data_IF_982266616321
#
_entry.id   IF_982266616321
#
_cell.length_a   1.000
_cell.length_b   1.000
_cell.length_c   1.000
_cell.angle_alpha   90.00
_cell.angle_beta   90.00
_cell.angle_gamma   90.00
#
_symmetry.space_group_name_H-M   'P 1'
#
loop_
_entity.id
_entity.type
_entity.pdbx_description
1 polymer ?
#
# COMPACT_ATOMS: atom_id res chain seq x y z
N UNK A 1 -5.49 12.10 -9.01
CA UNK A 1 -5.87 13.83 -9.78
C UNK A 1 -5.27 14.99 -9.09
N UNK A 2 -4.24 15.54 -9.69
CA UNK A 2 -3.25 16.79 -9.07
C UNK A 2 -4.19 17.42 -8.63
N UNK A 3 -5.17 17.56 -7.22
CA UNK A 3 -5.56 18.73 -6.81
C UNK A 3 -4.44 19.61 -6.82
N UNK A 4 -5.41 20.85 -7.04
CA UNK A 4 -4.64 22.41 -6.87
C UNK A 4 -4.37 22.57 -5.50
N UNK A 5 -2.85 22.42 -5.59
CA UNK A 5 -2.66 22.73 -3.62
C UNK A 5 -2.55 24.23 -3.19
N UNK A 6 -2.46 25.16 -4.30
CA UNK A 6 -2.33 26.37 -4.14
C UNK A 6 -3.00 27.38 -5.10
N UNK A 7 -4.19 28.29 -5.09
CA UNK A 7 -4.80 28.76 -6.16
C UNK A 7 -4.95 30.52 -5.96
N UNK A 8 -4.05 31.26 -7.01
CA UNK A 8 -3.85 32.95 -6.47
C UNK A 8 -5.02 33.14 -6.80
N UNK A 9 -6.09 34.12 -5.66
CA UNK A 9 -6.49 35.06 -5.37
C UNK A 9 -6.50 37.04 -5.43
N UNK A 10 -7.64 37.40 -6.32
CA UNK A 10 -8.85 36.93 -6.91
C UNK A 10 -8.40 36.41 -8.58
N UNK A 11 -9.09 35.23 -8.95
CA UNK A 11 -8.87 35.05 -9.96
C UNK A 11 -8.68 36.05 -11.22
N UNK A 12 -9.63 36.79 -11.10
CA UNK A 12 -10.71 37.83 -11.94
C UNK A 12 -10.34 39.05 -12.27
N UNK A 13 -9.74 39.72 -12.69
CA UNK A 13 -8.70 41.30 -12.44
C UNK A 13 -10.33 42.26 -12.62
N UNK A 14 -10.61 42.07 -13.84
CA UNK A 14 -11.73 43.12 -13.97
C UNK A 14 -13.28 43.00 -14.43
N UNK A 15 -13.80 41.47 -13.95
CA UNK A 15 -15.08 41.13 -14.45
C UNK A 15 -15.97 41.69 -12.67
N UNK A 16 -15.72 43.34 -12.57
CA UNK A 16 -16.54 43.79 -11.55
C UNK A 16 -17.70 44.67 -12.29
N UNK A 17 -18.57 44.50 -12.11
CA UNK A 17 -20.24 45.36 -12.23
C UNK A 17 -19.57 46.85 -11.63
N UNK A 18 -19.73 48.01 -12.46
CA UNK A 18 -19.59 49.60 -12.51
C UNK A 18 -20.77 49.92 -11.57
N UNK A 19 -20.43 51.06 -10.62
CA UNK A 19 -21.58 52.17 -10.22
C UNK A 19 -22.00 52.84 -11.57
N UNK A 20 -23.37 52.47 -11.35
CA UNK A 20 -24.10 53.44 -12.87
C UNK A 20 -23.97 55.02 -13.01
N UNK A 21 -23.28 55.44 -11.84
CA UNK A 21 -23.04 56.89 -12.26
C UNK A 21 -22.04 57.09 -11.58
N UNK A 22 -20.83 56.61 -12.49
CA UNK A 22 -19.54 57.26 -12.66
C UNK A 22 -19.21 57.95 -14.08
N UNK A 23 -18.34 59.07 -14.03
CA UNK A 23 -18.11 60.08 -15.57
C UNK A 23 -17.06 58.89 -15.72
N UNK A 24 -16.09 58.82 -15.08
CA UNK A 24 -14.85 58.15 -15.86
C UNK A 24 -14.64 56.53 -15.78
N UNK A 25 -15.23 55.85 -16.76
CA UNK A 25 -15.59 54.93 -16.01
C UNK A 25 -14.62 53.67 -16.56
N UNK A 26 -13.48 54.24 -17.97
CA UNK A 26 -12.33 53.54 -17.97
C UNK A 26 -11.25 53.68 -16.60
N UNK A 27 -11.25 54.44 -16.20
CA UNK A 27 -10.14 55.04 -14.54
C UNK A 27 -10.83 54.15 -13.65
N UNK A 28 -11.93 54.01 -13.41
CA UNK A 28 -12.28 53.11 -12.49
C UNK A 28 -12.01 51.87 -12.48
N UNK A 29 -12.30 51.29 -14.26
CA UNK A 29 -12.08 49.98 -14.34
C UNK A 29 -10.51 49.26 -14.18
N UNK A 30 -9.68 50.63 -14.61
CA UNK A 30 -8.32 50.76 -14.63
C UNK A 30 -7.72 50.35 -13.23
N UNK A 31 -8.30 51.43 -12.26
CA UNK A 31 -7.84 51.28 -10.92
C UNK A 31 -8.21 50.00 -9.92
N UNK A 32 -9.36 49.74 -10.30
CA UNK A 32 -10.21 48.25 -9.55
C UNK A 32 -9.36 46.89 -10.62
N UNK A 33 -8.94 46.95 -11.67
CA UNK A 33 -7.51 46.11 -12.35
C UNK A 33 -6.56 46.15 -11.78
N UNK A 34 -5.98 47.29 -11.36
CA UNK A 34 -4.95 47.60 -10.74
C UNK A 34 -4.83 47.11 -9.38
N UNK A 35 -5.88 47.47 -8.26
CA UNK A 35 -5.68 47.11 -6.75
C UNK A 35 -6.03 45.33 -6.78
N UNK A 36 -6.47 44.70 -7.82
CA UNK A 36 -6.90 43.35 -7.76
C UNK A 36 -5.36 42.66 -8.33
N UNK A 37 -4.65 43.35 -8.87
CA UNK A 37 -3.15 42.91 -9.25
C UNK A 37 -2.45 43.01 -8.33
N UNK A 38 -2.69 43.91 -7.11
CA UNK A 38 -2.06 43.78 -6.11
C UNK A 38 -2.64 42.99 -4.71
N UNK A 39 -3.54 42.83 -4.79
CA UNK A 39 -3.86 41.45 -4.11
C UNK A 39 -3.53 40.40 -4.68
N UNK A 40 -3.81 39.87 -6.16
CA UNK A 40 -2.79 38.48 -6.87
C UNK A 40 -1.45 38.66 -6.10
N UNK A 41 -0.74 40.15 -6.14
CA UNK A 41 0.83 39.42 -5.82
C UNK A 41 0.84 39.08 -4.37
N UNK A 42 0.05 40.20 -3.15
CA UNK A 42 -0.09 39.38 -2.27
C UNK A 42 -0.37 37.94 -2.16
N UNK A 43 -1.77 37.68 -2.81
CA UNK A 43 -1.73 36.50 -2.47
C UNK A 43 -0.44 35.21 -3.20
N UNK A 44 -0.07 35.55 -4.21
CA UNK A 44 1.35 35.08 -4.39
C UNK A 44 2.44 35.09 -3.60
N UNK A 45 2.96 36.50 -3.13
CA UNK A 45 3.93 36.34 -1.96
C UNK A 45 3.60 35.30 -0.50
N UNK A 46 2.08 35.54 0.22
CA UNK A 46 1.78 34.23 1.00
C UNK A 46 2.21 32.83 0.07
N UNK A 47 2.20 32.68 -1.18
CA UNK A 47 2.05 30.92 -1.42
C UNK A 47 3.73 30.92 -1.46
N UNK A 48 4.47 31.76 -2.17
CA UNK A 48 6.09 31.98 -2.08
C UNK A 48 6.35 31.50 -0.61
N UNK A 49 6.19 32.13 0.56
CA UNK A 49 6.19 31.62 1.79
C UNK A 49 6.17 30.32 2.23
N UNK A 50 4.63 29.99 1.94
CA UNK A 50 4.63 28.55 2.56
C UNK A 50 5.33 27.70 1.59
N UNK A 51 5.58 27.95 0.42
CA UNK A 51 6.15 26.76 -0.35
C UNK A 51 8.16 26.88 0.19
N UNK A 52 8.49 27.87 0.24
CA UNK A 52 9.92 28.21 0.67
C UNK A 52 9.80 27.30 1.96
N UNK A 53 9.24 27.47 2.76
CA UNK A 53 8.49 27.33 4.57
C UNK A 53 8.69 25.69 4.71
N UNK A 54 7.80 25.20 3.79
CA UNK A 54 7.61 23.50 3.51
C UNK A 54 9.22 23.00 3.02
N UNK A 55 9.95 23.59 2.25
CA UNK A 55 10.95 23.27 1.96
C UNK A 55 12.08 23.62 2.68
N UNK A 56 12.30 24.91 3.33
CA UNK A 56 13.40 24.60 4.69
C UNK A 56 12.61 23.81 5.49
N UNK A 57 11.80 23.31 6.23
CA UNK A 57 11.67 22.91 7.14
C UNK A 57 12.21 21.05 6.41
N UNK A 58 11.78 20.80 5.54
CA UNK A 58 12.33 19.37 4.87
C UNK A 58 13.68 19.86 5.01
N UNK A 59 14.53 20.35 4.57
CA UNK A 59 16.19 20.61 4.38
C UNK A 59 16.62 20.71 5.93
N UNK A 60 15.92 21.24 6.55
CA UNK A 60 16.07 21.14 8.04
C UNK A 60 16.16 20.38 9.16
N UNK A 61 15.26 19.43 8.74
CA UNK A 61 15.39 18.11 8.84
C UNK A 61 16.16 17.26 8.62
N UNK A 62 16.92 17.38 7.28
CA UNK A 62 17.65 16.46 6.58
C UNK A 62 19.38 16.91 6.74
N UNK A 63 19.29 18.28 7.76
CA UNK A 63 20.78 18.71 8.45
C UNK A 63 20.77 17.94 9.61
N UNK A 64 19.83 17.90 10.54
CA UNK A 64 19.62 17.31 12.08
C UNK A 64 20.37 15.98 11.20
N UNK A 65 19.98 15.11 10.46
CA UNK A 65 20.27 13.77 9.99
C UNK A 65 21.68 14.09 9.92
N UNK A 66 22.14 14.45 8.53
CA UNK A 66 23.54 15.03 8.40
C UNK A 66 24.35 15.31 9.37
N UNK A 67 24.44 16.32 10.53
CA UNK A 67 25.15 16.02 11.41
C UNK A 67 25.35 15.22 12.52
N UNK A 68 23.97 14.37 12.64
CA UNK A 68 24.04 13.20 13.59
C UNK A 68 24.67 11.89 12.98
N UNK A 69 24.44 11.83 11.68
CA UNK A 69 25.31 10.99 11.06
C UNK A 69 26.66 11.08 10.48
N UNK A 70 27.01 12.93 10.73
CA UNK A 70 28.68 12.98 10.15
C UNK A 70 29.49 12.99 11.69
N UNK A 71 29.20 12.86 13.07
CA UNK A 71 29.55 12.66 14.09
C UNK A 71 29.98 10.96 14.46
N UNK A 72 28.66 10.39 13.43
CA UNK A 72 28.96 8.65 13.89
C UNK A 72 29.96 8.14 13.06
N UNK A 73 30.07 8.89 11.95
CA UNK A 73 30.81 8.19 10.72
C UNK A 73 32.25 8.75 11.46
N UNK A 74 32.51 9.79 12.07
CA UNK A 74 34.15 10.62 12.44
C UNK A 74 34.16 9.42 13.50
N UNK A 75 33.36 9.31 14.85
CA UNK A 75 33.76 8.40 15.74
C UNK A 75 34.04 6.79 14.91
N UNK A 76 33.30 6.08 13.98
CA UNK A 76 33.90 4.99 13.76
C UNK A 76 34.66 4.88 12.57
N UNK A 77 34.94 6.06 12.07
CA UNK A 77 36.78 6.21 11.42
C UNK A 77 37.66 5.71 12.60
N UNK A 78 37.41 6.49 13.65
CA UNK A 78 38.45 6.46 14.49
C UNK A 78 38.64 4.72 14.85
N UNK A 79 37.56 4.52 15.37
CA UNK A 79 37.56 3.23 15.78
C UNK A 79 38.15 1.81 14.66
N UNK A 80 37.60 1.98 14.03
CA UNK A 80 37.72 1.36 12.84
C UNK A 80 39.67 1.54 12.30
N UNK A 81 40.16 2.65 12.73
CA UNK A 81 41.70 2.33 12.16
C UNK A 81 42.34 2.05 13.83
N UNK A 82 41.60 1.46 14.57
CA UNK A 82 42.33 1.24 16.17
C UNK A 82 42.07 -0.29 15.99
N UNK A 83 41.75 -1.03 15.06
CA UNK A 83 41.80 -2.72 15.02
C UNK A 83 42.88 -2.93 14.65
N UNK A 84 43.42 -4.04 15.30
CA UNK A 84 44.50 -5.10 15.44
C UNK A 84 43.97 -6.09 14.88
N UNK A 85 43.98 -6.82 13.50
CA UNK A 85 43.94 -8.19 13.17
C UNK A 85 44.40 -9.11 13.40
N UNK A 86 45.42 -9.22 14.68
CA UNK A 86 46.68 -10.06 15.32
C UNK A 86 45.58 -10.54 16.54
N UNK A 87 45.34 -9.11 16.79
CA UNK A 87 44.74 -9.35 18.59
C UNK A 87 42.96 -9.78 19.00
N UNK A 88 42.40 -9.85 17.30
CA UNK A 88 40.63 -10.03 16.99
C UNK A 88 40.86 -11.67 17.00
N UNK A 89 39.71 -11.60 18.34
CA UNK A 89 39.75 -13.28 18.08
C UNK A 89 38.27 -13.85 18.00
N UNK A 90 37.64 -14.63 17.54
CA UNK A 90 36.62 -14.75 16.98
C UNK A 90 35.98 -15.85 18.41
N UNK A 91 35.17 -15.70 18.62
CA UNK A 91 33.89 -15.99 19.71
C UNK A 91 32.60 -16.86 18.96
N UNK A 92 32.72 -18.24 19.47
CA UNK A 92 31.38 -19.12 18.96
C UNK A 92 30.14 -18.27 19.85
N UNK A 93 30.44 -17.57 20.66
CA UNK A 93 29.60 -17.28 21.56
C UNK A 93 28.17 -16.15 20.71
N UNK A 94 29.17 -15.33 20.21
CA UNK A 94 28.01 -14.44 19.46
C UNK A 94 27.44 -15.06 18.65
N UNK A 95 27.21 -16.36 17.91
CA UNK A 95 26.80 -17.15 17.36
C UNK A 95 25.23 -17.56 17.96
N UNK A 96 25.51 -18.09 19.23
CA UNK A 96 24.62 -18.44 20.19
C UNK A 96 23.96 -17.69 21.43
N UNK A 97 24.78 -17.03 21.82
CA UNK A 97 24.62 -15.86 22.92
C UNK A 97 23.97 -14.02 22.56
N UNK A 98 24.24 -14.12 21.20
CA UNK A 98 23.83 -13.01 20.71
C UNK A 98 23.36 -12.47 19.87
N UNK A 99 22.10 -11.91 19.41
CA UNK A 99 21.49 -11.82 18.69
C UNK A 99 22.00 -11.33 17.31
N UNK A 100 21.28 -11.70 16.29
CA UNK A 100 22.09 -10.91 14.65
C UNK A 100 21.53 -9.62 14.36
N UNK A 101 22.27 -9.02 14.12
CA UNK A 101 22.09 -7.82 13.42
C UNK A 101 20.88 -7.52 12.61
N UNK A 102 20.12 -6.89 12.35
CA UNK A 102 18.38 -6.05 11.62
C UNK A 102 18.65 -5.25 11.44
N UNK A 103 18.36 -4.97 9.79
CA UNK A 103 18.49 -3.19 9.87
C UNK A 103 16.96 -2.93 10.07
N UNK A 104 16.56 -1.51 9.19
CA UNK A 104 15.59 -0.86 9.55
C UNK A 104 14.76 -1.69 8.76
N UNK A 105 12.77 -1.97 8.73
CA UNK A 105 12.38 -2.31 7.96
C UNK A 105 10.90 -1.67 8.07
N UNK A 106 10.90 -0.05 8.61
CA UNK A 106 9.89 0.72 8.97
C UNK A 106 9.68 0.67 7.26
N UNK A 107 8.32 0.92 7.35
CA UNK A 107 7.30 1.04 6.01
C UNK A 107 6.63 1.85 5.70
N UNK A 108 6.47 3.12 5.49
CA UNK A 108 5.18 4.28 5.48
C UNK A 108 3.85 3.84 4.54
N UNK A 109 2.85 3.94 5.43
CA UNK A 109 1.70 3.53 5.16
C UNK A 109 0.53 4.74 5.15
N UNK A 110 -0.66 4.91 5.09
CA UNK A 110 -1.63 5.72 5.60
C UNK A 110 -1.33 6.73 4.84
N UNK A 111 -0.49 6.99 3.64
CA UNK A 111 0.31 8.47 3.63
C UNK A 111 -0.92 9.91 3.08
N UNK A 112 -2.37 9.37 3.27
CA UNK A 112 -3.49 10.45 2.93
C UNK A 112 -4.35 10.51 4.13
N UNK A 113 -3.55 10.06 5.30
CA UNK A 113 -4.87 10.36 6.91
C UNK A 113 -4.77 12.00 6.84
N UNK A 114 -5.98 12.33 7.41
CA UNK A 114 -6.26 13.76 7.91
C UNK A 114 -5.31 14.67 7.97
N UNK A 115 -4.30 14.30 8.49
CA UNK A 115 -2.97 14.55 9.34
C UNK A 115 -2.32 14.98 8.20
N UNK A 116 -2.12 14.49 7.40
CA UNK A 116 -0.71 14.57 6.57
C UNK A 116 -1.52 15.28 5.17
N UNK A 117 -2.43 16.06 5.64
CA UNK A 117 -3.62 17.16 4.70
C UNK A 117 -2.65 18.57 4.44
N UNK A 118 -1.99 18.75 3.73
CA UNK A 118 -0.95 20.43 3.34
C UNK A 118 -2.01 21.38 4.21
N UNK A 119 -1.45 22.55 4.79
CA UNK A 119 -2.41 23.71 5.40
C UNK A 119 -2.81 24.27 4.41
N UNK A 120 -2.58 24.51 3.17
CA UNK A 120 -3.23 25.55 1.99
C UNK A 120 -4.89 24.82 1.87
N UNK A 121 -4.81 23.20 1.57
CA UNK A 121 -5.87 22.33 1.19
C UNK A 121 -6.91 22.61 2.97
N UNK A 122 -5.82 22.38 4.07
CA UNK A 122 -7.00 22.37 4.94
C UNK A 122 -7.56 24.00 5.35
N UNK A 123 -7.20 24.93 5.12
CA UNK A 123 -7.94 26.37 4.52
C UNK A 123 -8.99 26.01 3.81
N UNK A 124 -8.46 25.51 2.30
CA UNK A 124 -9.53 25.25 1.79
C UNK A 124 -10.68 24.67 1.78
N UNK A 125 -10.60 23.38 2.72
CA UNK A 125 -11.74 22.71 2.96
C UNK A 125 -12.63 23.31 4.21
N UNK A 126 -11.61 23.99 4.94
CA UNK A 126 -12.72 24.61 6.15
C UNK A 126 -13.60 25.73 5.78
N UNK A 127 -13.29 26.00 4.20
CA UNK A 127 -14.68 26.91 3.71
C UNK A 127 -15.60 26.03 3.03
N UNK A 128 -15.22 24.65 2.83
CA UNK A 128 -16.47 23.94 2.05
C UNK A 128 -17.54 24.00 3.76
N UNK A 129 -18.81 23.82 2.63
CA UNK A 129 -20.22 23.35 3.67
C UNK A 129 -19.50 21.94 4.50
N UNK A 130 -19.89 22.20 5.60
CA UNK A 130 -19.92 20.94 6.62
C UNK A 130 -21.12 19.92 6.09
N UNK A 131 -21.08 18.52 6.59
CA UNK A 131 -22.27 18.36 7.02
C UNK A 131 -23.41 18.33 7.77
N UNK A 132 -24.64 18.25 7.86
CA UNK A 132 -25.83 18.65 8.58
C UNK A 132 -25.16 17.36 9.77
N UNK A 133 -25.73 18.47 10.90
CA UNK A 133 -25.12 17.84 12.18
C UNK A 133 -25.81 16.81 13.14
N UNK A 134 -25.91 15.46 12.29
CA UNK A 134 -26.69 14.23 12.23
C UNK A 134 -26.22 13.56 13.76
N UNK A 135 -24.52 14.15 14.30
CA UNK A 135 -24.43 13.06 15.50
C UNK A 135 -25.15 13.43 16.77
N UNK A 136 -25.98 14.97 16.91
CA UNK A 136 -26.83 15.46 17.83
C UNK A 136 -27.83 14.47 18.01
N UNK A 137 -27.92 13.36 16.92
CA UNK A 137 -29.19 12.76 17.13
C UNK A 137 -28.86 10.89 17.53
N UNK A 138 -27.42 10.87 17.26
CA UNK A 138 -26.91 9.53 17.69
C UNK A 138 -27.07 9.24 19.01
N UNK A 139 -27.10 9.93 20.34
CA UNK A 139 -27.77 9.08 21.69
C UNK A 139 -29.36 9.04 21.82
N UNK A 140 -30.13 9.12 20.54
CA UNK A 140 -31.48 8.51 20.22
C UNK A 140 -31.38 7.62 19.72
N UNK A 141 -30.23 6.65 19.17
CA UNK A 141 -31.00 5.42 18.64
C UNK A 141 -30.30 4.17 19.28
N UNK A 142 -30.98 3.41 18.77
CA UNK A 142 -31.52 1.90 19.55
C UNK A 142 -29.70 1.26 19.28
N UNK A 143 -29.53 1.16 17.89
CA UNK A 143 -28.27 0.33 17.29
C UNK A 143 -27.12 0.64 17.83
N UNK A 144 -26.53 1.95 18.58
CA UNK A 144 -25.55 2.43 19.27
C UNK A 144 -24.51 3.04 18.01
N UNK A 145 -24.99 3.17 16.75
CA UNK A 145 -24.10 3.34 15.69
C UNK A 145 -23.91 5.25 15.63
N UNK A 146 -23.45 5.83 15.32
CA UNK A 146 -22.91 7.05 15.06
C UNK A 146 -23.78 7.66 13.99
N UNK A 147 -24.76 8.67 14.27
CA UNK A 147 -25.99 9.28 13.05
C UNK A 147 -25.04 9.61 11.98
N UNK A 148 -24.38 10.34 11.99
CA UNK A 148 -23.33 10.72 10.75
C UNK A 148 -22.58 9.75 9.60
N UNK A 149 -22.93 8.51 9.77
CA UNK A 149 -22.12 7.46 9.32
C UNK A 149 -23.02 7.31 8.09
N UNK A 150 -24.23 6.83 8.50
CA UNK A 150 -25.44 7.10 7.61
C UNK A 150 -25.43 7.63 6.83
N UNK A 151 -25.01 8.96 6.71
CA UNK A 151 -25.01 10.23 5.42
C UNK A 151 -23.78 10.04 5.34
N UNK A 152 -22.57 9.98 5.61
CA UNK A 152 -20.68 9.67 5.36
C UNK A 152 -20.42 9.37 5.76
N UNK A 153 -19.85 8.25 5.30
CA UNK A 153 -18.84 6.98 6.11
C UNK A 153 -17.34 6.97 5.23
N UNK A 154 -16.11 7.65 5.47
CA UNK A 154 -15.08 7.61 4.96
C UNK A 154 -14.47 6.26 5.02
N UNK A 155 -14.68 5.37 5.78
CA UNK A 155 -14.30 4.28 6.49
C UNK A 155 -14.97 2.94 5.70
N UNK A 156 -16.31 2.85 5.03
CA UNK A 156 -16.70 2.02 4.47
C UNK A 156 -15.97 1.39 3.40
N UNK A 157 -15.27 2.18 2.51
CA UNK A 157 -14.38 1.82 1.13
C UNK A 157 -13.51 0.83 1.91
N UNK A 158 -12.64 1.23 2.65
CA UNK A 158 -11.35 0.20 3.87
C UNK A 158 -12.18 -0.81 4.28
N UNK A 159 -13.27 -0.80 4.80
CA UNK A 159 -14.29 -1.80 5.65
C UNK A 159 -14.45 -2.74 4.87
N UNK A 160 -14.82 -2.63 3.54
CA UNK A 160 -15.72 -3.27 2.39
C UNK A 160 -14.55 -3.81 1.44
N UNK A 161 -13.31 -3.31 1.50
CA UNK A 161 -12.53 -4.24 0.55
C UNK A 161 -11.44 -5.09 1.96
N UNK A 162 -11.88 -4.65 3.24
CA UNK A 162 -11.51 -5.56 4.10
C UNK A 162 -12.04 -6.60 4.73
N UNK A 163 -13.15 -6.86 4.31
CA UNK A 163 -14.20 -7.88 4.17
C UNK A 163 -14.32 -8.66 2.81
N UNK A 164 -13.78 -8.46 1.63
CA UNK A 164 -13.67 -8.78 0.69
C UNK A 164 -12.60 -9.53 0.56
N UNK A 165 -11.41 -9.31 0.85
CA UNK A 165 -10.20 -9.69 0.97
C UNK A 165 -10.25 -11.53 2.39
N UNK A 166 -10.86 -11.04 3.34
CA UNK A 166 -10.98 -11.99 4.24
C UNK A 166 -12.10 -13.31 3.52
N UNK A 167 -12.58 -13.09 2.62
CA UNK A 167 -14.07 -13.62 1.69
C UNK A 167 -13.37 -14.21 0.71
N UNK A 168 -12.30 -13.68 0.28
CA UNK A 168 -11.81 -14.14 -0.99
C UNK A 168 -10.65 -15.25 -0.48
N UNK A 169 -9.57 -14.73 0.23
CA UNK A 169 -8.64 -15.67 1.36
C UNK A 169 -9.30 -17.17 1.75
N UNK A 170 -10.96 -17.65 2.52
CA UNK A 170 -11.49 -18.23 2.92
C UNK A 170 -12.19 -19.14 1.94
N UNK A 171 -12.32 -18.67 1.34
CA UNK A 171 -12.84 -19.29 -0.17
C UNK A 171 -11.56 -20.29 -1.62
N UNK A 172 -10.62 -19.14 -1.51
CA UNK A 172 -9.27 -20.23 -1.77
C UNK A 172 -9.01 -21.03 -1.37
N UNK A 173 -9.23 -21.07 0.22
CA UNK A 173 -8.76 -21.68 1.17
C UNK A 173 -9.20 -23.15 1.07
N UNK A 174 -10.96 -23.22 0.89
CA UNK A 174 -11.62 -23.96 0.92
C UNK A 174 -11.94 -24.91 -0.31
N UNK A 175 -11.21 -24.24 -1.52
CA UNK A 175 -11.39 -24.44 -2.79
C UNK A 175 -10.09 -25.80 -2.98
N UNK A 176 -8.68 -24.86 -2.79
CA UNK A 176 -7.09 -25.49 -2.46
C UNK A 176 -8.01 -27.00 -1.58
N UNK A 177 -8.61 -27.07 -0.10
CA UNK A 177 -8.87 -28.01 -0.07
C UNK A 177 -9.41 -29.36 -0.55
N UNK A 178 -10.94 -29.13 -1.38
CA UNK A 178 -11.59 -29.73 -2.55
C UNK A 178 -10.74 -30.23 -3.60
N UNK A 179 -10.01 -29.03 -4.07
CA UNK A 179 -9.20 -29.51 -5.27
C UNK A 179 -8.23 -30.86 -4.60
N UNK A 180 -7.58 -30.72 -3.31
CA UNK A 180 -6.55 -32.12 -3.11
C UNK A 180 -7.34 -33.18 -2.60
N UNK A 181 -8.59 -33.01 -2.34
CA UNK A 181 -9.40 -34.03 -1.81
C UNK A 181 -9.67 -34.91 -3.12
N UNK A 182 -10.42 -33.60 -4.15
CA UNK A 182 -10.56 -34.61 -5.62
C UNK A 182 -9.82 -35.11 -6.21
N UNK A 183 -8.06 -34.65 -6.19
CA UNK A 183 -7.21 -35.48 -6.51
C UNK A 183 -6.65 -36.46 -6.01
N UNK A 184 -7.12 -36.78 -4.30
CA UNK A 184 -6.70 -37.54 -4.11
C UNK A 184 -7.48 -38.85 -4.26
N UNK A 185 -9.28 -38.66 -4.18
CA UNK A 185 -10.44 -39.29 -4.71
C UNK A 185 -10.01 -40.24 -6.39
N UNK A 186 -9.65 -39.26 -7.37
CA UNK A 186 -9.23 -39.52 -8.30
C UNK A 186 -7.82 -40.57 -8.63
N UNK A 187 -6.65 -40.28 -7.67
CA UNK A 187 -5.63 -41.08 -7.65
C UNK A 187 -6.20 -42.73 -7.18
N UNK A 188 -7.11 -42.84 -5.89
CA UNK A 188 -7.28 -44.18 -5.40
C UNK A 188 -8.29 -44.72 -6.69
N UNK A 189 -8.93 -44.26 -7.42
CA UNK A 189 -10.16 -44.66 -8.19
C UNK A 189 -8.98 -45.26 -9.55
N UNK A 190 -7.65 -44.63 -9.93
CA UNK A 190 -7.25 -45.08 -10.54
C UNK A 190 -6.24 -46.45 -10.66
N UNK A 191 -5.90 -46.15 -9.52
CA UNK A 191 -5.04 -47.90 -8.71
C UNK A 191 -6.11 -48.89 -8.46
N UNK A 192 -7.23 -48.61 -8.15
CA UNK A 192 -8.66 -49.40 -8.12
C UNK A 192 -8.85 -49.72 -9.57
N UNK A 193 -8.67 -48.87 -10.38
CA UNK A 193 -9.33 -49.40 -11.92
C UNK A 193 -7.27 -49.98 -12.27
N UNK A 194 -6.56 -49.89 -11.99
CA UNK A 194 -5.49 -50.57 -12.77
C UNK A 194 -5.46 -51.99 -11.80
N UNK A 195 -5.38 -52.00 -10.59
CA UNK A 195 -5.50 -53.48 -10.00
C UNK A 195 -7.15 -54.39 -10.60
N UNK A 196 -7.99 -53.90 -11.07
CA UNK A 196 -9.22 -54.19 -11.50
C UNK A 196 -8.60 -55.43 -12.89
N UNK A 197 -7.96 -53.96 -13.76
CA UNK A 197 -7.48 -54.51 -14.99
C UNK A 197 -6.58 -55.82 -14.89
N UNK A 198 -5.76 -55.18 -13.83
CA UNK A 198 -4.37 -57.05 -13.48
C UNK A 198 -5.16 -58.15 -13.34
N UNK A 199 -6.13 -57.96 -12.87
CA UNK A 199 -6.90 -59.25 -12.23
C UNK A 199 -7.61 -59.75 -13.56
N UNK A 200 -8.29 -58.79 -14.16
CA UNK A 200 -9.31 -59.17 -15.37
C UNK A 200 -8.52 -59.97 -16.41
N UNK A 201 -6.85 -59.25 -15.88
CA UNK A 201 -5.85 -60.11 -17.79
C UNK A 201 -5.33 -61.58 -16.89
N UNK A 202 -5.23 -61.63 -15.14
CA UNK A 202 -4.97 -62.76 -14.95
C UNK A 202 -6.16 -63.69 -15.54
N UNK A 203 -7.17 -63.74 -15.32
CA UNK A 203 -8.40 -64.77 -15.34
C UNK A 203 -8.27 -64.73 -17.02
N UNK A 204 -8.38 -63.78 -17.81
CA UNK A 204 -8.42 -64.14 -19.28
C UNK A 204 -7.25 -64.83 -19.96
N UNK A 205 -5.88 -64.40 -18.92
CA UNK A 205 -4.95 -65.48 -20.09
C UNK A 205 -4.47 -66.64 -19.69
N UNK A 206 -5.02 -67.40 -18.45
CA UNK A 206 -3.85 -68.18 -18.08
C UNK A 206 -2.67 -68.44 -17.85
N UNK A 207 -2.10 -69.73 -16.90
CA UNK A 207 -1.16 -69.58 -16.48
C UNK A 207 -0.31 -69.25 -17.26
N UNK A 208 -0.02 -69.92 -18.75
CA UNK A 208 0.96 -69.90 -19.77
C UNK A 208 1.32 -68.77 -20.43
N UNK A 209 0.39 -67.48 -20.86
CA UNK A 209 0.57 -66.58 -21.54
C UNK A 209 1.26 -65.47 -20.54
N UNK A 210 0.75 -65.16 -18.91
CA UNK A 210 1.08 -64.60 -17.55
C UNK A 210 2.67 -63.93 -17.79
N UNK A 211 3.69 -65.21 -17.92
CA UNK A 211 4.74 -65.18 -17.59
C UNK A 211 5.63 -64.38 -19.01
N UNK A 212 4.83 -64.27 -20.12
CA UNK A 212 5.71 -63.52 -21.60
C UNK A 212 5.12 -61.98 -21.12
N UNK A 213 3.61 -61.82 -20.61
CA UNK A 213 3.12 -60.05 -20.46
C UNK A 213 3.83 -59.42 -19.66
N UNK A 214 4.41 -60.14 -18.38
CA UNK A 214 5.04 -59.46 -17.35
C UNK A 214 6.26 -58.60 -17.92
N UNK A 215 6.92 -59.62 -18.75
CA UNK A 215 8.06 -59.58 -19.48
C UNK A 215 8.49 -58.32 -20.10
N UNK A 216 7.01 -58.34 -20.88
CA UNK A 216 6.55 -57.33 -21.68
C UNK A 216 6.18 -56.22 -20.87
N UNK A 217 5.86 -56.06 -20.18
CA UNK A 217 5.33 -54.89 -19.35
C UNK A 217 6.38 -53.90 -18.16
N UNK A 218 7.36 -55.07 -18.17
CA UNK A 218 8.65 -54.64 -16.97
C UNK A 218 9.71 -53.43 -18.47
N UNK A 219 9.52 -54.12 -19.66
CA UNK A 219 10.23 -53.51 -20.83
C UNK A 219 9.19 -52.24 -21.59
N UNK A 220 7.93 -52.22 -21.30
CA UNK A 220 7.45 -50.82 -21.74
C UNK A 220 7.08 -49.78 -20.55
N UNK A 221 8.06 -49.55 -19.94
CA UNK A 221 7.99 -48.12 -19.35
C UNK A 221 8.10 -46.80 -20.35
N UNK A 222 7.40 -46.33 -20.51
CA UNK A 222 7.96 -45.31 -21.65
C UNK A 222 7.87 -44.41 -20.38
N UNK A 223 9.37 -43.73 -20.72
CA UNK A 223 9.77 -42.32 -20.58
C UNK A 223 8.58 -41.53 -19.72
N UNK A 224 8.11 -41.37 -18.12
CA UNK A 224 7.88 -39.74 -17.70
C UNK A 224 8.71 -39.80 -17.19
N UNK A 225 9.89 -38.74 -17.13
CA UNK A 225 11.32 -38.10 -16.70
C UNK A 225 10.35 -37.28 -15.41
N UNK A 226 11.15 -37.43 -14.86
CA UNK A 226 11.07 -36.99 -13.23
C UNK A 226 11.46 -34.58 -14.06
N UNK A 227 10.01 -34.52 -13.87
CA UNK A 227 10.66 -32.78 -13.51
C UNK A 227 10.89 -32.47 -12.33
N UNK A 228 11.75 -32.13 -11.82
CA UNK A 228 11.71 -31.12 -10.55
C UNK A 228 11.73 -29.79 -10.40
N UNK A 229 10.28 -29.37 -10.03
CA UNK A 229 9.74 -28.16 -10.06
C UNK A 229 10.58 -27.59 -8.30
N UNK A 230 11.36 -26.55 -8.88
CA UNK A 230 11.88 -25.43 -8.23
C UNK A 230 10.98 -24.29 -7.56
#
# INVERSE_FOLDING_TARGET
>A
MPLVKRSIEPRHLCHTVLPRNIKNELECVTNISLANVIRQLSSLSKYAEDLFGELFNEAHSFSFRVNSLQERVDRLSVSVTQLDPKEEELSLQDITMRKAFRSSTIQDQQLFDRTSLPIPLQETFQTCEQPPPLNILSPYRDDGKEGLKFYTDPSYFFDLWRKKMLQDTEDKRKERRKQKVRVSLNHQRRVLTMVLSARLCWCCLGDTVFLFLIVLCVFCVPACVCAPDG
#
